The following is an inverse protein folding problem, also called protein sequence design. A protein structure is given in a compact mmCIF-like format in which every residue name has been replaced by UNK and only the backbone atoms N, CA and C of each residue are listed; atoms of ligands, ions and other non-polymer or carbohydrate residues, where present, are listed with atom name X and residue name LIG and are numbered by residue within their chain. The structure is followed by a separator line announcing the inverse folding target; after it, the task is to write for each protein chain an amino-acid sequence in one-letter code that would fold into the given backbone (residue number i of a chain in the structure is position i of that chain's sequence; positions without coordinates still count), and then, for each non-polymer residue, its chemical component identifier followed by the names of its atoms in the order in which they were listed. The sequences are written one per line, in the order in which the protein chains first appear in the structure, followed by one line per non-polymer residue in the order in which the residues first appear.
data_IF_734981423293
#
_entry.id   IF_734981423293
#
_cell.length_a   1.000
_cell.length_b   1.000
_cell.length_c   1.000
_cell.angle_alpha   90.00
_cell.angle_beta   90.00
_cell.angle_gamma   90.00
#
_symmetry.space_group_name_H-M   'P 1'
#
loop_
_entity.id
_entity.type
_entity.pdbx_description
1 polymer ?
#
# COMPACT_ATOMS: atom_id res chain seq x y z
N UNK A 1 -7.23 -14.28 -16.54
CA UNK A 1 -6.38 -13.31 -16.16
C UNK A 1 -6.57 -12.96 -14.60
N UNK A 2 -7.39 -12.42 -13.89
CA UNK A 2 -7.01 -12.66 -12.44
C UNK A 2 -6.23 -13.97 -12.23
N UNK A 3 -6.44 -15.34 -12.77
CA UNK A 3 -5.61 -16.66 -12.15
C UNK A 3 -3.89 -16.20 -12.39
N UNK A 4 -3.63 -15.38 -13.14
CA UNK A 4 -2.18 -14.75 -13.74
C UNK A 4 -1.73 -13.71 -12.40
N UNK A 5 -2.75 -13.30 -12.11
CA UNK A 5 -2.28 -12.45 -11.00
C UNK A 5 -2.37 -12.48 -9.72
N UNK A 6 -3.09 -13.14 -9.30
CA UNK A 6 -3.19 -14.14 -8.01
C UNK A 6 -1.72 -15.25 -8.09
N UNK A 7 -1.58 -15.78 -9.34
CA UNK A 7 -0.34 -16.58 -8.99
C UNK A 7 1.00 -15.64 -9.22
N UNK A 8 0.67 -14.31 -9.71
CA UNK A 8 2.19 -13.61 -9.30
C UNK A 8 2.10 -13.02 -8.02
N UNK A 9 0.76 -12.90 -7.34
CA UNK A 9 1.00 -12.56 -6.14
C UNK A 9 1.31 -13.41 -5.19
N UNK A 10 1.12 -15.02 -5.34
CA UNK A 10 1.00 -15.62 -4.76
C UNK A 10 2.60 -16.49 -4.93
N UNK A 11 3.02 -15.99 -5.65
CA UNK A 11 4.79 -16.49 -5.97
C UNK A 11 5.32 -15.23 -5.26
N UNK A 12 5.13 -13.86 -5.08
CA UNK A 12 6.16 -12.94 -4.77
C UNK A 12 5.60 -12.90 -2.82
N UNK A 13 4.39 -13.36 -2.35
CA UNK A 13 4.14 -13.39 -1.22
C UNK A 13 4.73 -14.65 -0.58
N UNK A 14 5.06 -15.72 -1.79
CA UNK A 14 5.44 -17.11 -1.70
C UNK A 14 4.19 -17.70 0.01
N UNK A 15 2.77 -17.65 -0.76
CA UNK A 15 1.60 -18.06 0.12
C UNK A 15 0.29 -17.96 -1.10
N UNK A 16 0.11 -19.39 -0.93
CA UNK A 16 -1.28 -19.77 -1.56
C UNK A 16 -2.27 -19.06 -2.14
N UNK A 17 -2.49 -17.76 -2.40
CA UNK A 17 -3.61 -17.23 -2.31
C UNK A 17 -4.67 -18.00 -3.04
N UNK A 18 -4.78 -18.74 -3.59
CA UNK A 18 -6.03 -19.91 -4.05
C UNK A 18 -6.79 -20.53 -3.14
N UNK A 19 -5.88 -20.99 -1.85
CA UNK A 19 -6.58 -21.61 -0.99
C UNK A 19 -6.97 -20.26 0.16
N UNK A 20 -8.25 -20.40 0.72
CA UNK A 20 -9.05 -19.40 1.61
C UNK A 20 -8.35 -20.02 3.00
N UNK A 21 -7.90 -21.53 2.87
CA UNK A 21 -7.55 -22.13 4.44
C UNK A 21 -6.15 -21.60 4.64
N UNK A 22 -4.78 -21.00 3.26
CA UNK A 22 -3.88 -20.94 3.19
C UNK A 22 -3.72 -19.39 3.84
N UNK A 23 -4.20 -19.02 3.52
CA UNK A 23 -4.59 -17.20 3.98
C UNK A 23 -4.59 -17.05 5.57
N UNK A 24 -3.51 -16.31 6.12
CA UNK A 24 -3.34 -16.24 7.39
C UNK A 24 -4.46 -15.20 7.45
N UNK A 25 -5.47 -14.97 8.31
CA UNK A 25 -6.82 -13.80 8.50
C UNK A 25 -6.24 -12.70 8.66
N UNK A 26 -4.89 -12.52 9.32
CA UNK A 26 -4.28 -11.02 9.39
C UNK A 26 -3.35 -10.30 8.30
N UNK A 27 -3.56 -11.27 7.23
CA UNK A 27 -2.84 -10.49 5.39
C UNK A 27 -3.16 -9.50 5.20
N UNK A 28 -4.88 -9.60 4.75
CA UNK A 28 -5.72 -8.36 4.38
C UNK A 28 -5.40 -7.49 5.15
N UNK A 29 -5.82 -7.62 6.07
CA UNK A 29 -5.85 -6.88 7.66
C UNK A 29 -3.95 -5.86 7.11
N UNK A 30 -3.16 -6.26 7.64
CA UNK A 30 -1.90 -5.55 7.70
C UNK A 30 -1.72 -5.44 6.10
N UNK A 31 -1.92 -5.96 5.11
CA UNK A 31 -1.65 -4.82 3.92
C UNK A 31 -3.18 -3.46 3.91
N UNK A 32 -4.35 -3.63 4.40
CA UNK A 32 -4.85 -2.49 4.47
C UNK A 32 -4.39 -1.44 5.59
N UNK A 33 -3.09 -1.53 6.16
CA UNK A 33 -3.22 -1.19 7.07
C UNK A 33 -2.01 -0.37 6.36
N UNK A 34 -1.06 -1.08 5.57
CA UNK A 34 0.57 -0.31 5.16
C UNK A 34 -0.34 0.65 4.37
N UNK A 35 -1.29 -0.06 3.57
CA UNK A 35 -1.69 0.81 2.25
C UNK A 35 -2.24 2.17 2.85
N UNK A 36 -3.43 2.08 3.75
CA UNK A 36 -3.08 3.24 4.50
C UNK A 36 -1.90 4.07 5.05
N UNK A 37 -0.96 3.37 6.05
CA UNK A 37 -0.37 4.18 5.79
C UNK A 37 0.56 5.16 5.04
N UNK A 38 0.60 4.38 3.85
CA UNK A 38 1.38 4.81 2.52
C UNK A 38 0.52 5.88 1.90
N UNK A 39 -0.42 6.32 2.06
CA UNK A 39 -1.34 7.28 1.49
C UNK A 39 -1.47 7.97 2.48
N UNK A 40 -1.74 8.00 3.63
CA UNK A 40 -1.71 8.79 4.98
C UNK A 40 0.27 9.78 4.45
N UNK A 41 0.93 8.54 4.45
CA UNK A 41 2.51 9.55 4.33
C UNK A 41 2.35 10.52 2.77
N UNK A 42 2.22 9.94 2.20
CA UNK A 42 1.86 10.45 0.98
C UNK A 42 0.93 11.96 0.89
N UNK A 43 -0.12 12.04 1.48
CA UNK A 43 -0.61 13.22 1.60
C UNK A 43 -0.32 14.22 2.50
N UNK A 44 0.47 13.26 3.71
CA UNK A 44 0.58 14.10 4.50
C UNK A 44 2.22 15.26 3.91
N UNK A 45 3.26 14.35 3.05
CA UNK A 45 4.15 14.36 2.39
C UNK A 45 3.90 15.66 1.59
N UNK A 46 2.77 15.55 0.34
CA UNK A 46 2.11 16.39 -0.26
C UNK A 46 2.29 18.06 0.17
N UNK A 47 1.17 17.77 1.43
CA UNK A 47 0.75 18.89 1.87
C UNK A 47 1.52 19.68 2.47
N UNK A 48 2.58 19.43 3.33
CA UNK A 48 3.75 19.71 3.94
C UNK A 48 5.19 20.56 2.75
N UNK A 49 4.92 19.93 1.18
CA UNK A 49 6.13 20.52 0.56
C UNK A 49 4.97 21.59 -0.42
N UNK A 50 3.95 21.48 -0.29
CA UNK A 50 3.17 22.78 -0.56
C UNK A 50 3.35 24.17 -0.06
N UNK A 51 2.93 23.59 1.61
CA UNK A 51 3.82 24.97 2.87
C UNK A 51 4.92 25.27 2.71
N UNK A 52 6.02 24.43 2.16
CA UNK A 52 7.46 25.09 1.35
C UNK A 52 7.50 26.06 0.47
N UNK A 53 6.83 25.54 -0.67
CA UNK A 53 7.20 26.16 -1.69
C UNK A 53 6.07 27.40 -1.52
N UNK A 54 5.32 27.92 -0.89
CA UNK A 54 4.57 28.76 -0.77
C UNK A 54 5.73 30.18 0.39
N UNK A 55 6.23 29.58 1.30
CA UNK A 55 7.11 30.04 2.24
C UNK A 55 8.07 30.64 1.41
N UNK A 56 8.93 29.86 0.51
CA UNK A 56 9.98 30.25 -0.31
C UNK A 56 10.08 31.26 -1.25
N UNK A 57 8.49 31.65 -1.99
CA UNK A 57 7.73 32.56 -2.29
C UNK A 57 7.47 33.43 -2.00
N UNK A 58 7.26 33.43 -1.26
CA UNK A 58 7.13 34.99 -0.08
C UNK A 58 8.57 35.95 0.09
N UNK A 59 9.52 35.19 -0.01
CA UNK A 59 10.88 36.20 0.22
C UNK A 59 11.62 36.53 -0.99
#
# INVERSE_FOLDING_TARGET
MLDLMLKFASSILQMNLRDHHDIPFALPLVFAAVLGFILGFIILRFIGNEQKEDAEQEN
#
